data_IF_364946793571
#
_entry.id   IF_364946793571
#
_cell.length_a   1.000
_cell.length_b   1.000
_cell.length_c   1.000
_cell.angle_alpha   90.00
_cell.angle_beta   90.00
_cell.angle_gamma   90.00
#
_symmetry.space_group_name_H-M   'P 1'
#
loop_
_entity.id
_entity.type
_entity.pdbx_description
1 polymer ?
#
# COMPACT_ATOMS: atom_id res chain seq x y z
N UNK A 1 6.15 -4.17 14.23
CA UNK A 1 6.23 -2.80 15.28
C UNK A 1 5.84 -1.57 14.30
N UNK A 2 6.16 -1.29 13.41
CA UNK A 2 6.08 -0.31 13.09
C UNK A 2 4.97 0.39 12.79
N UNK A 3 3.87 -0.56 12.35
CA UNK A 3 2.50 -0.22 11.63
C UNK A 3 1.60 0.70 13.02
N UNK A 4 1.83 0.13 14.17
CA UNK A 4 0.64 0.93 15.26
C UNK A 4 1.56 2.33 15.43
N UNK A 5 2.57 2.56 15.71
CA UNK A 5 3.34 3.86 15.51
C UNK A 5 3.02 5.02 14.41
N UNK A 6 3.25 4.18 13.06
CA UNK A 6 2.85 5.19 12.39
C UNK A 6 1.61 5.25 11.67
N UNK A 7 0.32 4.76 12.27
CA UNK A 7 -1.08 4.75 12.31
C UNK A 7 -1.23 5.94 13.01
N UNK A 8 -0.05 6.07 14.33
CA UNK A 8 -0.69 7.17 15.50
C UNK A 8 0.03 8.29 15.32
N UNK A 9 1.22 8.21 14.43
CA UNK A 9 1.89 9.70 14.05
C UNK A 9 1.77 9.82 12.79
N UNK A 10 2.44 9.22 12.02
CA UNK A 10 2.75 9.65 10.41
C UNK A 10 1.11 9.91 9.71
N UNK A 11 0.20 9.28 9.87
CA UNK A 11 -0.79 9.11 8.72
C UNK A 11 -1.29 10.76 9.21
N UNK A 12 -2.07 10.57 10.69
CA UNK A 12 -2.88 11.90 10.81
C UNK A 12 -1.97 12.87 10.46
N UNK A 13 -0.31 12.91 10.67
CA UNK A 13 0.12 14.33 9.64
C UNK A 13 -0.14 14.44 8.33
N UNK A 14 -0.42 12.96 7.25
CA UNK A 14 -0.22 12.88 5.97
C UNK A 14 -1.43 13.43 5.80
N UNK A 15 -2.88 13.09 6.59
CA UNK A 15 -3.74 13.72 5.85
C UNK A 15 -4.00 14.81 6.16
N UNK A 16 -3.29 15.58 7.06
CA UNK A 16 -3.44 16.92 7.21
C UNK A 16 -3.48 17.75 5.50
N UNK A 17 -2.74 16.72 4.80
CA UNK A 17 -2.84 17.52 3.15
C UNK A 17 -3.84 17.14 2.67
N UNK A 18 -4.63 16.04 2.98
CA UNK A 18 -5.96 15.87 2.21
C UNK A 18 -7.07 16.65 2.17
N UNK A 19 -7.08 17.70 1.43
CA UNK A 19 -8.67 18.05 1.16
C UNK A 19 -9.75 17.67 1.56
N UNK A 20 -10.49 15.99 0.89
CA UNK A 20 -11.58 15.47 0.60
C UNK A 20 -11.23 14.37 0.63
N UNK A 21 -11.90 13.54 1.08
CA UNK A 21 -12.04 11.87 1.09
C UNK A 21 -13.55 11.66 0.74
N UNK A 22 -14.10 11.03 -0.01
CA UNK A 22 -15.49 10.82 -0.84
C UNK A 22 -15.52 9.33 -0.61
N UNK A 23 -16.82 8.81 0.04
CA UNK A 23 -17.15 7.49 -0.60
C UNK A 23 -15.79 6.18 -0.15
N UNK A 24 -15.27 6.35 1.44
CA UNK A 24 -14.36 5.60 2.27
C UNK A 24 -15.21 4.49 3.09
N UNK A 25 -16.99 5.03 3.23
CA UNK A 25 -17.74 4.00 3.16
C UNK A 25 -17.89 2.92 2.59
N UNK A 26 -17.76 3.32 1.49
CA UNK A 26 -17.71 1.96 0.24
C UNK A 26 -16.47 0.91 0.30
N UNK A 27 -15.83 0.96 0.80
CA UNK A 27 -14.57 0.26 1.13
C UNK A 27 -14.97 -0.98 1.85
N UNK A 28 -14.85 -2.46 1.36
CA UNK A 28 -15.29 -3.45 1.65
C UNK A 28 -14.78 -3.71 3.52
N UNK A 29 -14.90 -3.61 4.31
CA UNK A 29 -14.89 -3.86 5.99
C UNK A 29 -13.65 -4.76 6.41
N UNK A 30 -13.89 -5.48 5.58
CA UNK A 30 -13.30 -6.81 5.82
C UNK A 30 -12.90 -7.65 3.74
N UNK A 31 -12.04 -8.68 4.25
CA UNK A 31 -11.50 -9.61 2.71
C UNK A 31 -10.71 -9.48 1.90
N UNK A 32 -10.33 -9.92 1.06
CA UNK A 32 -9.31 -9.57 0.24
C UNK A 32 -10.16 -8.39 -1.19
N UNK A 33 -9.62 -7.56 -1.78
CA UNK A 33 -10.41 -6.81 -2.65
C UNK A 33 -8.80 -5.99 -3.06
N UNK A 34 -8.91 -5.46 -4.75
CA UNK A 34 -7.93 -4.69 -5.20
C UNK A 34 -8.41 -3.27 -4.93
N UNK A 35 -7.60 -2.43 -4.71
CA UNK A 35 -7.54 -0.68 -4.88
C UNK A 35 -6.60 -0.69 -6.47
N UNK A 36 -7.76 -0.36 -6.96
CA UNK A 36 -7.09 0.35 -7.96
C UNK A 36 -7.06 1.63 -8.79
N UNK A 37 -5.84 2.80 -8.82
CA UNK A 37 -6.07 3.80 -8.48
C UNK A 37 -4.86 4.59 -9.52
N UNK A 38 -5.25 5.34 -10.41
CA UNK A 38 -4.54 6.15 -11.00
C UNK A 38 -3.10 6.56 -10.37
N UNK A 39 -1.98 6.34 -11.26
CA UNK A 39 -0.59 6.97 -10.29
C UNK A 39 -0.22 8.13 -10.91
N UNK A 40 -0.04 9.20 -10.21
CA UNK A 40 0.02 10.53 -10.28
C UNK A 40 1.62 10.99 -10.20
N UNK A 41 2.37 10.74 -9.28
CA UNK A 41 3.30 10.41 -7.99
C UNK A 41 3.84 9.18 -6.85
N UNK A 42 5.21 9.21 -6.81
CA UNK A 42 5.40 8.42 -6.07
C UNK A 42 4.96 8.34 -4.58
N UNK A 43 4.47 9.67 -3.89
CA UNK A 43 3.60 9.18 -2.91
C UNK A 43 2.37 8.94 -3.16
N UNK A 44 1.44 8.74 -4.19
CA UNK A 44 0.51 7.74 -4.03
C UNK A 44 -0.08 7.19 -3.31
N UNK A 45 0.72 5.82 -3.47
CA UNK A 45 0.39 4.98 -2.02
C UNK A 45 0.43 5.38 -0.98
N UNK A 46 1.50 6.59 -0.27
CA UNK A 46 1.53 6.71 0.48
C UNK A 46 0.60 7.50 1.24
N UNK A 47 -0.61 8.69 0.19
CA UNK A 47 -1.40 9.30 0.96
C UNK A 47 -2.63 8.60 0.90
N UNK A 48 -3.31 7.69 0.06
CA UNK A 48 -4.06 6.37 -0.31
C UNK A 48 -3.99 5.55 1.44
N UNK A 49 -2.78 5.16 1.97
CA UNK A 49 -2.27 4.03 2.49
C UNK A 49 -3.21 5.11 3.89
N UNK A 50 -2.30 6.35 3.96
CA UNK A 50 -2.69 7.37 5.28
C UNK A 50 -4.37 7.34 5.58
N UNK A 51 -4.91 7.59 4.30
CA UNK A 51 -6.38 7.51 4.60
C UNK A 51 -7.16 5.91 5.30
N UNK A 52 -7.22 5.15 4.31
CA UNK A 52 -7.28 3.75 4.33
C UNK A 52 -6.84 3.07 5.63
N UNK A 53 -5.95 2.70 5.79
CA UNK A 53 -5.21 2.18 7.28
C UNK A 53 -5.67 1.83 8.11
N UNK A 54 -6.02 3.57 9.43
CA UNK A 54 -6.26 3.98 10.12
C UNK A 54 -7.86 3.31 10.44
N UNK A 55 -8.57 3.51 9.09
CA UNK A 55 -9.97 3.15 8.76
C UNK A 55 -10.39 1.72 8.64
N UNK A 56 -9.41 0.90 7.90
CA UNK A 56 -9.66 -0.50 7.75
C UNK A 56 -9.19 -1.14 8.98
N UNK A 57 -8.35 -0.60 9.47
CA UNK A 57 -6.91 -1.46 10.61
C UNK A 57 -6.06 -2.75 9.72
N UNK A 58 -5.97 -2.60 8.30
CA UNK A 58 -5.35 -3.37 7.23
C UNK A 58 -4.37 -3.03 6.98
N UNK A 59 -3.23 -3.73 6.62
CA UNK A 59 -2.44 -3.16 5.48
C UNK A 59 -2.99 -3.43 3.69
N UNK A 60 -2.28 -2.21 2.90
CA UNK A 60 -2.73 -2.77 1.92
C UNK A 60 -0.84 -2.76 1.25
N UNK A 61 -0.72 -3.53 0.66
CA UNK A 61 0.05 -4.10 -0.74
C UNK A 61 -0.02 -3.54 -1.83
N UNK A 62 1.19 -2.54 -1.97
CA UNK A 62 1.13 -1.83 -3.54
C UNK A 62 1.71 -2.81 -4.36
N UNK A 63 1.48 -3.28 -5.80
CA UNK A 63 2.48 -3.26 -6.78
C UNK A 63 3.28 -2.15 -7.37
N UNK A 64 4.56 -1.90 -6.63
CA UNK A 64 5.80 -0.62 -7.42
C UNK A 64 6.85 -1.26 -7.68
N UNK A 65 7.49 -0.01 -8.18
CA UNK A 65 9.01 -0.19 -8.80
C UNK A 65 9.70 0.03 -7.00
N UNK A 66 10.17 -0.61 -6.59
CA UNK A 66 11.23 -0.37 -5.51
C UNK A 66 12.62 0.86 -5.86
N UNK A 67 12.23 1.65 -5.50
CA UNK A 67 13.69 2.74 -5.48
C UNK A 67 14.97 1.99 -4.99
N UNK A 68 16.35 1.95 -5.63
CA UNK A 68 17.25 1.02 -5.53
C UNK A 68 18.04 2.37 -4.26
N UNK A 69 17.42 2.29 -3.54
CA UNK A 69 18.07 3.88 -2.48
C UNK A 69 19.19 3.08 -1.25
N UNK A 70 19.72 1.62 -1.49
CA UNK A 70 20.15 0.76 -0.43
C UNK A 70 18.94 -0.39 0.18
N UNK A 71 19.71 -1.03 0.60
CA UNK A 71 19.22 -2.44 1.54
C UNK A 71 18.36 -1.78 2.77
N UNK A 72 18.46 -0.97 3.38
CA UNK A 72 17.36 -0.16 3.97
C UNK A 72 16.40 -0.16 3.46
N UNK A 73 16.40 0.85 2.64
CA UNK A 73 15.10 1.39 2.24
C UNK A 73 14.27 0.34 1.37
N UNK A 74 15.04 -0.49 0.68
CA UNK A 74 14.36 -1.86 0.26
C UNK A 74 13.46 -2.76 0.75
N UNK A 75 14.22 -2.86 1.58
CA UNK A 75 13.63 -4.17 2.50
C UNK A 75 13.20 -3.98 3.78
N UNK A 76 13.35 -2.76 4.54
CA UNK A 76 12.60 -2.08 5.75
C UNK A 76 11.82 -1.42 5.01
N UNK A 77 11.80 -0.51 4.57
CA UNK A 77 11.30 0.59 4.67
C UNK A 77 10.20 -0.09 3.48
N UNK A 78 10.73 -0.10 2.19
CA UNK A 78 9.62 -0.42 0.83
C UNK A 78 8.87 -2.34 1.16
N UNK A 79 9.58 -3.02 1.57
CA UNK A 79 8.63 -4.49 1.48
C UNK A 79 8.29 -4.30 3.02
N UNK A 80 9.01 -4.31 3.60
CA UNK A 80 8.45 -4.84 5.80
C UNK A 80 7.71 -3.11 5.96
N UNK A 81 7.50 -2.18 5.96
CA UNK A 81 6.55 -1.28 6.26
C UNK A 81 5.68 -1.19 5.18
N UNK A 82 6.23 -0.33 3.77
CA UNK A 82 5.42 -0.01 3.01
C UNK A 82 4.20 -0.58 2.18
N UNK A 83 4.83 -2.34 2.03
CA UNK A 83 3.96 -3.40 1.63
C UNK A 83 4.36 -2.91 0.38
N UNK A 84 5.16 -2.80 -0.19
CA UNK A 84 5.78 -2.93 -1.57
C UNK A 84 5.50 -4.32 -2.00
N UNK A 85 4.60 -4.82 -3.53
CA UNK A 85 5.22 -6.04 -3.97
C UNK A 85 5.93 -5.52 -4.77
N UNK A 86 7.42 -6.04 -5.47
CA UNK A 86 8.28 -5.42 -6.02
C UNK A 86 8.06 -5.73 -7.37
N UNK A 87 7.74 -4.80 -8.51
CA UNK A 87 7.66 -5.28 -10.07
C UNK A 87 8.95 -5.72 -10.87
N UNK A 88 8.99 -6.80 -11.26
CA UNK A 88 10.52 -7.42 -11.85
C UNK A 88 10.30 -7.31 -13.36
N UNK A 89 10.88 -6.34 -14.02
CA UNK A 89 10.54 -6.16 -15.52
C UNK A 89 10.91 -7.50 -16.29
N UNK A 90 11.66 -8.27 -16.00
CA UNK A 90 12.20 -9.35 -16.85
C UNK A 90 11.64 -10.78 -16.59
N UNK A 91 10.27 -10.43 -15.36
CA UNK A 91 9.83 -11.66 -14.75
C UNK A 91 8.37 -11.04 -13.71
N UNK A 92 7.48 -10.62 -14.73
CA UNK A 92 6.61 -9.87 -14.27
C UNK A 92 5.66 -11.17 -13.52
N UNK A 93 5.50 -12.51 -13.65
CA UNK A 93 5.25 -13.29 -13.30
C UNK A 93 5.11 -13.21 -11.30
N UNK A 94 5.95 -13.48 -11.16
CA UNK A 94 6.45 -13.18 -9.83
C UNK A 94 5.95 -12.37 -9.10
N UNK A 95 6.04 -10.93 -9.66
CA UNK A 95 4.63 -9.86 -8.86
C UNK A 95 3.29 -10.27 -9.10
N UNK A 96 2.75 -11.09 -10.15
CA UNK A 96 1.56 -11.04 -10.12
C UNK A 96 1.31 -12.82 -9.06
N UNK A 97 2.00 -13.46 -9.27
CA UNK A 97 1.97 -14.93 -8.11
C UNK A 97 1.82 -14.44 -6.22
N UNK A 98 3.26 -13.18 -6.40
CA UNK A 98 2.97 -12.61 -4.94
C UNK A 98 1.31 -11.77 -4.68
N UNK A 99 0.76 -11.18 -5.47
CA UNK A 99 -0.52 -10.49 -5.25
C UNK A 99 -1.35 -11.61 -5.19
N UNK A 100 -1.30 -12.80 -6.03
CA UNK A 100 -2.72 -13.53 -5.68
C UNK A 100 -2.32 -14.30 -4.74
N UNK A 101 -1.06 -14.33 -3.69
CA UNK A 101 -0.97 -15.37 -2.62
C UNK A 101 -1.47 -14.59 -1.34
N UNK A 102 -0.93 -12.85 -1.32
CA UNK A 102 -1.87 -11.84 -0.72
C UNK A 102 -3.19 -11.78 -0.67
N UNK A 103 -4.05 -11.69 -2.04
CA UNK A 103 -5.28 -12.10 -2.11
C UNK A 103 -5.97 -13.58 -1.15
N UNK A 104 -5.45 -14.40 -1.77
CA UNK A 104 -5.79 -15.81 -1.18
C UNK A 104 -5.72 -15.92 0.39
N UNK A 105 -4.80 -14.62 0.68
CA UNK A 105 -4.43 -14.57 2.82
C UNK A 105 -5.64 -13.55 2.76
N UNK A 106 -6.36 -13.08 2.13
CA UNK A 106 -7.58 -11.77 2.68
C UNK A 106 -6.91 -10.57 2.65
N UNK A 107 -5.51 -10.38 2.11
CA UNK A 107 -4.97 -9.09 2.20
C UNK A 107 -5.70 -8.44 1.07
N UNK A 108 -5.22 -7.22 0.78
CA UNK A 108 -5.47 -5.84 0.35
C UNK A 108 -4.71 -5.89 -0.54
N UNK A 109 -4.72 -5.88 -1.75
CA UNK A 109 -3.67 -5.33 -3.42
C UNK A 109 -3.94 -4.26 -3.68
N UNK A 110 -2.87 -3.13 -3.68
CA UNK A 110 -3.18 -1.41 -4.22
C UNK A 110 -2.54 -1.91 -5.79
N UNK A 111 -2.89 -1.55 -7.15
CA UNK A 111 -2.15 -1.06 -8.23
C UNK A 111 -2.21 -0.12 -8.65
N UNK A 112 -1.32 0.29 -9.77
CA UNK A 112 -1.93 1.64 -10.33
C UNK A 112 -1.96 1.08 -11.98
N UNK A 113 -2.92 0.77 -12.79
CA UNK A 113 -3.04 0.64 -14.13
C UNK A 113 -2.52 1.72 -14.57
#
# INVERSE_FOLDING_TARGET
MVYPIARHTLFPFIRFFIKKTVGIENTPPQGPYIIACKHYASLDGVFIASVLIPYLNQKIYYVANVAQWGWFWEKVVSEQWGGCIPFYKDNPKICLDIADDYIKRGRIVGIFP
#
